data_IF_066607321614
#
_entry.id   IF_066607321614
#
_cell.length_a   1.000
_cell.length_b   1.000
_cell.length_c   1.000
_cell.angle_alpha   90.00
_cell.angle_beta   90.00
_cell.angle_gamma   90.00
#
_symmetry.space_group_name_H-M   'P 1'
#
loop_
_entity.id
_entity.type
_entity.pdbx_description
1 polymer ?
#
# COMPACT_ATOMS: atom_id res chain seq x y z
N UNK A 1 -10.04 7.09 2.83
CA UNK A 1 -9.52 7.22 2.18
C UNK A 1 -7.85 7.09 2.85
N UNK A 2 -6.55 6.56 3.32
CA UNK A 2 -5.89 6.91 4.15
C UNK A 2 -4.60 7.63 3.40
N UNK A 3 -4.80 9.00 3.19
CA UNK A 3 -4.30 9.92 2.26
C UNK A 3 -2.85 10.14 2.92
N UNK A 4 -3.15 10.33 4.48
CA UNK A 4 -1.96 10.88 5.70
C UNK A 4 -1.14 9.71 5.41
N UNK A 5 -1.19 8.42 5.39
CA UNK A 5 -0.26 7.61 5.44
C UNK A 5 0.36 7.24 3.90
N UNK A 6 -0.15 7.06 2.82
CA UNK A 6 0.05 7.51 1.84
C UNK A 6 1.24 8.68 0.84
N UNK A 7 1.08 10.13 1.56
CA UNK A 7 1.64 11.10 1.93
C UNK A 7 3.12 11.25 2.88
N UNK A 8 2.84 10.35 4.09
CA UNK A 8 4.33 9.78 4.41
C UNK A 8 4.98 9.23 3.44
N UNK A 9 4.46 8.23 2.63
CA UNK A 9 5.18 7.34 2.19
C UNK A 9 5.95 7.91 1.09
N UNK A 10 7.36 7.63 0.95
CA UNK A 10 8.08 8.13 -0.51
C UNK A 10 7.66 7.78 -1.99
N UNK A 11 8.18 8.45 -2.68
CA UNK A 11 7.19 8.74 -4.02
C UNK A 11 7.48 7.10 -4.97
N UNK A 12 8.74 6.10 -4.37
CA UNK A 12 8.65 5.15 -4.70
C UNK A 12 7.15 4.09 -4.56
N UNK A 13 7.10 4.07 -3.19
CA UNK A 13 6.31 3.28 -2.41
C UNK A 13 4.66 3.78 -3.02
N UNK A 14 4.70 5.07 -2.60
CA UNK A 14 3.65 5.90 -3.40
C UNK A 14 3.16 5.13 -4.88
N UNK A 15 4.08 5.37 -5.66
CA UNK A 15 3.63 4.95 -7.39
C UNK A 15 3.40 2.96 -7.00
N UNK A 16 3.77 2.46 -6.59
CA UNK A 16 3.84 0.96 -6.17
C UNK A 16 1.92 0.86 -5.50
N UNK A 17 2.44 1.37 -4.97
CA UNK A 17 0.72 1.60 -4.28
C UNK A 17 -0.42 1.72 -4.96
N UNK A 18 0.09 2.88 -5.79
CA UNK A 18 -1.41 3.44 -6.73
C UNK A 18 -1.19 2.40 -8.13
N UNK A 19 -0.33 1.74 -8.48
CA UNK A 19 -0.37 0.76 -9.62
C UNK A 19 -0.88 -0.39 -8.91
N UNK A 20 -0.35 -1.21 -7.80
CA UNK A 20 -0.92 -2.43 -7.20
C UNK A 20 -2.36 -2.60 -6.83
N UNK A 21 -2.44 -1.51 -6.17
CA UNK A 21 -3.93 -1.12 -5.53
C UNK A 21 -5.37 -0.52 -6.09
N UNK A 22 -4.77 0.28 -6.31
CA UNK A 22 -5.88 1.74 -7.15
C UNK A 22 -5.99 1.26 -8.61
N UNK A 23 -4.33 0.75 -9.36
CA UNK A 23 -5.05 0.29 -11.38
C UNK A 23 -5.06 -1.02 -10.57
N UNK A 24 -5.34 -1.87 -9.68
CA UNK A 24 -5.28 -3.50 -9.32
C UNK A 24 -3.54 -4.20 -10.57
N UNK A 25 -3.06 -3.67 -11.46
CA UNK A 25 -2.02 -4.01 -11.79
C UNK A 25 -1.34 -5.70 -11.23
N UNK A 26 -1.00 -6.12 -11.59
CA UNK A 26 -0.17 -7.31 -11.54
C UNK A 26 0.99 -6.69 -10.64
N UNK A 27 1.34 -7.94 -9.41
CA UNK A 27 3.01 -7.29 -8.84
C UNK A 27 3.82 -7.29 -10.40
N UNK A 28 3.92 -8.34 -10.94
CA UNK A 28 5.03 -8.22 -12.28
C UNK A 28 4.90 -7.14 -12.95
N UNK A 29 3.76 -6.60 -13.02
CA UNK A 29 3.28 -5.52 -14.45
C UNK A 29 4.45 -4.20 -13.37
N UNK A 30 3.49 -4.21 -12.20
CA UNK A 30 4.36 -2.70 -11.22
C UNK A 30 5.70 -2.99 -11.35
N UNK A 31 6.20 -4.26 -10.79
CA UNK A 31 7.83 -4.22 -10.73
C UNK A 31 8.29 -3.89 -12.09
N UNK A 32 7.65 -3.64 -13.23
CA UNK A 32 8.33 -3.39 -14.54
C UNK A 32 8.05 -2.14 -14.61
N UNK A 33 6.96 -1.62 -14.27
CA UNK A 33 7.02 -0.23 -14.81
C UNK A 33 7.77 0.51 -13.10
N UNK A 34 8.08 -0.02 -12.26
CA UNK A 34 9.24 0.53 -11.13
C UNK A 34 10.48 0.52 -11.44
N UNK A 35 11.09 -0.42 -12.03
CA UNK A 35 12.66 -0.90 -12.86
C UNK A 35 12.42 -1.40 -11.21
N UNK A 36 12.18 -2.65 -10.43
CA UNK A 36 12.60 -3.06 -9.71
C UNK A 36 12.12 -4.60 -9.58
N UNK A 37 12.24 -5.42 -8.60
CA UNK A 37 12.19 -7.22 -8.33
C UNK A 37 10.68 -7.19 -7.84
N UNK A 38 9.85 -7.76 -8.24
CA UNK A 38 8.71 -8.45 -7.80
C UNK A 38 8.45 -8.67 -6.27
N UNK A 39 9.99 -9.28 -5.60
CA UNK A 39 9.74 -9.32 -4.67
C UNK A 39 9.49 -8.22 -3.71
N UNK A 40 9.88 -6.92 -3.72
CA UNK A 40 10.27 -5.32 -3.41
C UNK A 40 8.84 -5.08 -3.65
N UNK A 41 7.96 -5.20 -4.60
CA UNK A 41 6.83 -4.98 -4.65
C UNK A 41 5.92 -5.69 -4.07
N UNK A 42 6.30 -6.69 -3.77
CA UNK A 42 5.42 -7.92 -2.25
C UNK A 42 5.31 -6.89 -1.29
N UNK A 43 6.44 -7.11 -0.66
CA UNK A 43 6.88 -6.24 0.73
C UNK A 43 6.17 -4.87 0.84
N UNK A 44 6.47 -4.00 0.37
CA UNK A 44 5.72 -2.89 -0.31
C UNK A 44 3.85 -2.94 0.30
N UNK A 45 3.27 -3.97 -0.82
CA UNK A 45 2.25 -4.09 -0.60
C UNK A 45 1.87 -4.58 0.88
N UNK A 46 2.34 -6.02 0.90
CA UNK A 46 2.29 -6.19 2.46
C UNK A 46 2.39 -5.32 3.69
N UNK A 47 3.53 -4.48 3.94
CA UNK A 47 3.42 -3.70 4.56
C UNK A 47 2.47 -2.43 4.42
N UNK A 48 1.88 -1.66 3.54
CA UNK A 48 0.71 -1.79 3.57
C UNK A 48 -0.57 -2.05 3.89
N UNK A 49 -0.57 -2.95 3.67
CA UNK A 49 -2.34 -3.62 4.05
C UNK A 49 -1.84 -4.08 5.11
N UNK A 50 -0.95 -4.66 6.01
CA UNK A 50 -0.73 -4.38 7.40
C UNK A 50 -1.31 -2.65 8.03
N UNK A 51 -0.48 -1.75 7.72
CA UNK A 51 -0.26 -0.65 8.88
C UNK A 51 -2.31 -0.15 7.47
N UNK A 52 -2.70 -0.44 6.81
CA UNK A 52 -4.51 -0.33 7.13
C UNK A 52 -4.97 -1.62 7.44
N UNK A 53 -4.95 -2.55 7.98
CA UNK A 53 -5.77 -3.82 8.78
C UNK A 53 -5.85 -3.09 9.99
N UNK A 54 -4.32 -2.54 10.81
CA UNK A 54 -4.41 -2.02 12.00
C UNK A 54 -4.97 -0.79 12.31
N UNK A 55 -5.25 -0.08 11.01
CA UNK A 55 -5.64 1.14 11.20
C UNK A 55 -7.81 0.65 11.13
N UNK A 56 -8.07 -0.23 10.50
CA UNK A 56 -9.13 -0.51 10.12
C UNK A 56 -9.68 -1.35 11.94
N UNK A 57 -8.80 -1.71 12.46
CA UNK A 57 -9.57 -2.19 13.82
C UNK A 57 -9.12 -1.29 15.12
N UNK A 58 -8.29 -0.21 14.87
CA UNK A 58 -7.93 0.61 15.75
C UNK A 58 -9.60 1.61 15.10
N UNK A 59 -9.73 1.83 14.16
CA UNK A 59 -10.74 2.63 13.94
C UNK A 59 -12.67 1.97 14.27
N UNK A 60 -12.24 0.65 14.01
CA UNK A 60 -13.67 -0.11 14.28
C UNK A 60 -13.45 -0.25 16.11
N UNK A 61 -12.54 -0.43 17.17
CA UNK A 61 -12.21 0.31 18.31
C UNK A 61 -12.92 1.44 18.82
N UNK A 62 -12.52 2.75 17.90
CA UNK A 62 -12.86 3.28 18.01
C UNK A 62 -14.84 4.22 17.97
N UNK A 63 -15.47 3.55 17.43
CA UNK A 63 -17.07 3.79 17.21
C UNK A 63 -17.84 2.83 18.03
N UNK A 64 -17.25 2.24 19.14
CA UNK A 64 -17.74 2.07 20.21
C UNK A 64 -18.08 2.70 21.74
N UNK A 65 -17.70 3.57 21.88
CA UNK A 65 -17.79 4.72 22.95
C UNK A 65 -18.61 5.95 23.11
#
# INVERSE_FOLDING_TARGET
MNQQIFEQMGRFRQKVIRLAIFENKSVYETAIACGCSAEKVKRVIKKWKALTKEKELVSAAKESK
#
